data_IF_181495968033
#
_entry.id   IF_181495968033
#
_cell.length_a   1.000
_cell.length_b   1.000
_cell.length_c   1.000
_cell.angle_alpha   90.00
_cell.angle_beta   90.00
_cell.angle_gamma   90.00
#
_symmetry.space_group_name_H-M   'P 1'
#
loop_
_entity.id
_entity.type
_entity.pdbx_description
1 polymer ?
#
# COMPACT_ATOMS: atom_id res chain seq x y z
N UNK A 1 38.97 0.17 -15.07
CA UNK A 1 37.86 1.38 -15.57
C UNK A 1 37.21 1.48 -14.56
N UNK A 2 37.36 2.28 -13.81
CA UNK A 2 36.08 2.44 -12.84
C UNK A 2 34.51 3.31 -13.72
N UNK A 3 33.47 2.17 -13.81
CA UNK A 3 32.07 3.05 -14.24
C UNK A 3 31.52 3.61 -13.19
N UNK A 4 31.30 5.01 -13.76
CA UNK A 4 30.91 5.84 -13.23
C UNK A 4 29.41 5.70 -13.37
N UNK A 5 28.26 5.04 -12.16
CA UNK A 5 26.97 4.82 -12.62
C UNK A 5 26.45 6.32 -12.71
N UNK A 6 25.67 6.73 -13.41
CA UNK A 6 25.19 7.76 -13.99
C UNK A 6 23.96 7.84 -12.40
N UNK A 7 23.68 8.70 -11.79
CA UNK A 7 22.54 8.99 -10.69
C UNK A 7 21.05 9.16 -11.65
N UNK A 8 20.41 8.22 -11.11
CA UNK A 8 19.14 8.36 -11.72
C UNK A 8 18.66 9.94 -11.80
N UNK A 9 18.30 10.77 -13.00
CA UNK A 9 17.31 11.82 -12.65
C UNK A 9 16.33 11.81 -11.51
N UNK A 10 16.36 13.07 -10.48
CA UNK A 10 15.69 12.94 -9.16
C UNK A 10 14.46 13.54 -10.13
N UNK A 11 13.52 12.08 -10.47
CA UNK A 11 12.15 12.58 -10.47
C UNK A 11 11.52 12.65 -9.37
N UNK A 12 10.61 14.38 -9.28
CA UNK A 12 10.05 14.71 -8.70
C UNK A 12 10.51 15.89 -7.72
N UNK A 13 9.58 16.80 -7.39
CA UNK A 13 9.67 18.17 -6.45
C UNK A 13 10.43 18.01 -5.37
N UNK A 14 10.81 18.69 -4.34
CA UNK A 14 11.18 18.30 -2.98
C UNK A 14 9.89 19.69 -2.71
N UNK A 15 9.64 18.71 -1.84
CA UNK A 15 8.19 19.34 -0.86
C UNK A 15 8.18 18.88 0.81
N UNK A 16 7.49 20.28 1.61
CA UNK A 16 7.37 19.35 2.87
C UNK A 16 6.65 17.83 2.84
N UNK A 17 6.99 16.75 3.99
CA UNK A 17 6.05 15.62 4.24
C UNK A 17 4.51 16.13 4.43
N UNK A 18 3.33 15.83 3.09
CA UNK A 18 1.77 15.79 3.21
C UNK A 18 1.78 15.57 4.94
N UNK A 19 0.59 16.00 5.12
CA UNK A 19 -0.54 14.61 6.04
C UNK A 19 -1.12 13.86 5.22
N UNK A 20 -2.23 13.49 6.10
CA UNK A 20 -3.27 12.75 4.55
C UNK A 20 -3.54 13.26 3.59
N UNK A 21 -3.55 12.14 2.00
CA UNK A 21 -4.28 12.79 0.69
C UNK A 21 -5.09 11.87 0.45
N UNK A 22 -6.27 12.88 -0.02
CA UNK A 22 -6.82 12.06 -0.77
C UNK A 22 -6.58 10.79 -1.63
N UNK A 23 -7.53 9.82 -1.70
CA UNK A 23 -6.99 9.07 -2.94
C UNK A 23 -7.70 9.43 -4.14
N UNK A 24 -6.85 9.23 -5.09
CA UNK A 24 -7.66 9.32 -6.20
C UNK A 24 -8.26 8.37 -6.57
N UNK A 25 -9.90 8.46 -7.15
CA UNK A 25 -11.12 7.48 -7.56
C UNK A 25 -10.57 7.04 -9.08
N UNK A 26 -10.85 6.03 -9.07
CA UNK A 26 -10.33 5.80 -10.35
C UNK A 26 -12.41 5.34 -10.71
N UNK A 27 -12.77 6.25 -11.83
CA UNK A 27 -14.26 5.95 -12.87
C UNK A 27 -14.40 4.89 -13.76
N UNK A 28 -15.46 3.71 -13.22
CA UNK A 28 -15.83 2.85 -13.77
C UNK A 28 -16.40 3.14 -15.39
N UNK A 29 -15.56 2.38 -16.11
CA UNK A 29 -15.83 2.52 -17.83
C UNK A 29 -16.08 0.97 -18.39
N UNK A 30 -17.09 1.39 -19.53
CA UNK A 30 -17.55 0.46 -20.37
C UNK A 30 -17.22 -0.47 -21.03
N UNK A 31 -15.32 -0.12 -21.62
CA UNK A 31 -14.81 -0.92 -21.96
C UNK A 31 -13.44 -0.09 -22.10
N UNK A 32 -12.79 -1.70 -21.32
CA UNK A 32 -11.11 -1.56 -21.51
C UNK A 32 -10.43 -0.58 -22.43
N UNK A 33 -9.61 0.27 -22.29
CA UNK A 33 -9.13 0.78 -23.00
C UNK A 33 -8.08 0.20 -23.72
N UNK A 34 -7.26 -0.18 -25.08
CA UNK A 34 -6.44 -0.83 -25.65
C UNK A 34 -5.36 0.08 -26.19
N UNK A 35 -3.33 -0.37 -26.65
CA UNK A 35 -2.72 0.25 -26.75
C UNK A 35 -1.61 0.08 -25.77
N UNK A 36 -0.21 0.77 -26.19
CA UNK A 36 1.11 0.50 -25.31
C UNK A 36 0.63 1.82 -24.30
N UNK A 37 -0.15 2.48 -24.24
CA UNK A 37 -0.15 3.67 -23.09
C UNK A 37 -0.65 2.96 -21.61
N UNK A 38 -1.73 2.05 -21.75
CA UNK A 38 -2.52 1.65 -20.97
C UNK A 38 -1.68 0.19 -20.32
N UNK A 39 -1.55 0.64 -18.82
CA UNK A 39 -1.16 -0.86 -17.81
C UNK A 39 -2.23 -1.14 -17.54
N UNK A 40 -2.72 -2.65 -17.48
CA UNK A 40 -4.31 -3.69 -16.92
C UNK A 40 -2.97 -4.22 -15.71
N UNK A 41 -4.19 -3.49 -14.62
CA UNK A 41 -3.64 -4.38 -13.17
C UNK A 41 -4.91 -5.03 -12.52
N UNK A 42 -4.73 -6.09 -12.41
CA UNK A 42 -5.86 -6.65 -11.27
C UNK A 42 -6.31 -6.37 -10.17
N UNK A 43 -7.80 -5.69 -10.43
CA UNK A 43 -8.44 -5.02 -9.03
C UNK A 43 -8.11 -6.40 -7.66
N UNK A 44 -8.00 -6.07 -6.74
CA UNK A 44 -7.75 -6.81 -5.35
C UNK A 44 -8.85 -6.10 -4.97
N UNK A 45 -9.57 -6.99 -4.20
CA UNK A 45 -10.67 -6.50 -2.92
C UNK A 45 -10.70 -6.92 -1.77
N UNK A 46 -10.25 -5.52 -1.35
CA UNK A 46 -9.45 -5.50 -0.03
C UNK A 46 -10.02 -3.83 0.71
N UNK A 47 -9.61 -3.57 1.45
CA UNK A 47 -9.37 -2.28 2.61
C UNK A 47 -8.46 -1.58 1.79
N UNK A 48 -8.58 -0.43 0.72
CA UNK A 48 -7.69 0.46 0.61
C UNK A 48 -7.31 1.18 1.42
N UNK A 49 -5.82 1.75 1.51
CA UNK A 49 -5.49 1.76 3.15
C UNK A 49 -3.57 3.05 2.34
N UNK A 50 -3.29 4.15 3.11
CA UNK A 50 -2.59 4.38 2.71
C UNK A 50 -1.62 4.46 4.33
N UNK A 51 -0.35 3.87 3.94
CA UNK A 51 0.88 3.22 5.28
C UNK A 51 1.61 4.77 4.94
N UNK A 52 1.58 5.06 6.30
CA UNK A 52 2.49 6.66 6.04
C UNK A 52 3.91 6.30 7.24
N UNK A 53 5.01 6.27 6.65
CA UNK A 53 6.03 6.49 7.89
C UNK A 53 6.66 7.95 7.51
N UNK A 54 7.04 8.26 8.72
CA UNK A 54 7.44 9.52 8.82
C UNK A 54 8.20 9.40 10.12
N UNK A 55 9.52 10.31 10.67
CA UNK A 55 9.70 10.42 11.91
C UNK A 55 9.74 9.11 13.16
N UNK A 56 10.03 8.31 12.46
CA UNK A 56 10.08 7.03 13.11
C UNK A 56 9.18 6.38 13.66
N UNK A 57 8.15 7.17 12.85
CA UNK A 57 6.72 6.49 13.29
C UNK A 57 5.91 5.61 11.50
N UNK A 58 5.19 4.93 12.13
CA UNK A 58 4.00 4.02 10.50
C UNK A 58 2.76 4.36 11.05
N UNK A 59 1.76 5.09 10.26
CA UNK A 59 0.53 5.15 10.52
C UNK A 59 -0.42 4.70 9.21
N UNK A 60 -1.10 3.90 9.29
CA UNK A 60 -2.03 3.19 8.33
C UNK A 60 -3.75 4.01 8.71
N UNK A 61 -3.86 4.32 7.44
CA UNK A 61 -5.13 5.10 7.17
C UNK A 61 -5.82 4.66 6.15
N UNK A 62 -7.01 4.48 6.65
CA UNK A 62 -7.99 4.23 5.90
C UNK A 62 -8.90 5.04 4.54
N UNK A 63 -9.64 4.85 3.27
CA UNK A 63 -9.74 5.57 2.82
C UNK A 63 -10.54 7.23 2.96
N UNK A 64 -10.87 6.81 4.12
CA UNK A 64 -11.57 8.01 4.71
C UNK A 64 -10.76 9.00 6.03
N UNK A 65 -9.70 8.43 5.76
CA UNK A 65 -8.52 9.16 6.81
C UNK A 65 -8.56 8.98 8.18
N UNK A 66 -9.25 7.17 8.78
CA UNK A 66 -9.33 7.28 10.09
C UNK A 66 -8.20 6.55 9.87
N UNK A 67 -7.34 6.97 11.52
CA UNK A 67 -6.29 6.12 12.03
C UNK A 67 -6.58 4.43 12.28
N UNK A 68 -6.16 3.17 11.25
CA UNK A 68 -6.44 2.39 11.65
C UNK A 68 -5.30 1.46 11.90
N UNK A 69 -3.72 2.51 11.92
CA UNK A 69 -2.96 1.24 12.70
C UNK A 69 -2.59 0.33 13.57
N UNK A 70 -3.09 -0.05 14.55
CA UNK A 70 -4.03 -0.88 15.66
C UNK A 70 -4.77 -1.66 15.12
N UNK A 71 -5.26 -1.99 14.25
CA UNK A 71 -6.05 -3.02 13.21
C UNK A 71 -4.98 -3.64 12.49
N UNK A 72 -4.62 -2.81 11.62
CA UNK A 72 -3.31 -3.43 10.78
C UNK A 72 -1.77 -3.20 11.34
N UNK A 73 -1.54 -3.77 12.90
CA UNK A 73 -0.67 -3.78 13.55
C UNK A 73 0.39 -4.25 12.86
N UNK A 74 0.10 -5.52 12.17
CA UNK A 74 1.39 -6.33 11.72
C UNK A 74 1.80 -5.30 10.23
N UNK A 75 0.86 -5.05 9.39
CA UNK A 75 1.32 -3.67 8.09
C UNK A 75 2.06 -3.35 8.39
N UNK A 76 1.73 -1.97 9.85
CA UNK A 76 2.44 -0.88 10.83
C UNK A 76 3.78 -1.64 10.83
N UNK A 77 3.86 -2.74 11.60
CA UNK A 77 5.13 -3.47 12.13
C UNK A 77 6.13 -3.65 10.59
N UNK A 78 5.83 -4.05 9.66
CA UNK A 78 6.18 -4.47 8.32
C UNK A 78 6.84 -4.03 7.58
N UNK A 79 6.11 -2.59 7.57
CA UNK A 79 6.17 -1.38 6.81
C UNK A 79 7.75 -0.22 7.63
N UNK A 80 8.51 -0.85 8.25
CA UNK A 80 9.41 -0.67 8.87
C UNK A 80 10.78 -1.39 8.15
N UNK A 81 10.19 -1.97 7.19
CA UNK A 81 11.50 -2.99 6.31
C UNK A 81 11.88 -2.19 5.18
N UNK A 82 10.67 -1.09 5.15
CA UNK A 82 10.68 -0.30 3.60
C UNK A 82 11.80 0.84 3.86
N UNK A 83 13.17 0.27 3.22
CA UNK A 83 14.33 1.04 3.42
C UNK A 83 14.29 3.02 3.13
N UNK A 84 12.55 3.62 3.69
CA UNK A 84 12.80 5.13 3.17
C UNK A 84 12.48 6.02 4.49
N UNK A 85 13.04 6.55 4.80
CA UNK A 85 13.45 8.00 5.73
C UNK A 85 12.47 8.37 5.80
N UNK A 86 11.29 8.81 5.06
CA UNK A 86 9.55 9.26 4.94
C UNK A 86 9.27 8.59 3.51
N UNK A 87 7.79 7.75 3.77
CA UNK A 87 7.01 8.00 2.85
C UNK A 87 5.30 7.41 2.85
N UNK A 88 4.71 7.60 1.89
CA UNK A 88 3.58 7.27 1.50
C UNK A 88 3.23 6.03 0.48
N UNK A 89 2.21 5.09 0.85
CA UNK A 89 2.57 4.02 0.28
C UNK A 89 0.82 3.82 -0.20
N UNK A 90 0.22 3.66 -0.93
CA UNK A 90 -1.13 3.32 -1.25
C UNK A 90 -1.00 2.70 -1.71
N UNK A 91 -1.67 1.67 -1.68
CA UNK A 91 -2.42 0.30 -1.36
C UNK A 91 -3.86 -0.72 -0.99
N UNK A 92 -3.77 -1.63 -1.17
CA UNK A 92 -5.04 -2.28 -1.02
C UNK A 92 -4.30 -3.63 0.29
N UNK A 93 -5.21 -3.74 1.48
CA UNK A 93 -5.31 -4.82 2.32
C UNK A 93 -5.77 -6.08 2.04
N UNK A 94 -5.68 -7.14 1.29
CA UNK A 94 -6.20 -8.29 1.37
C UNK A 94 -5.65 -9.38 2.31
N UNK A 95 -6.50 -10.34 2.05
CA UNK A 95 -6.39 -12.14 2.39
C UNK A 95 -6.41 -12.72 1.30
N UNK A 96 -4.95 -13.38 0.78
CA UNK A 96 -4.93 -14.08 -0.19
C UNK A 96 -5.10 -15.88 -0.21
N UNK A 97 -6.04 -16.17 -0.94
CA UNK A 97 -6.35 -17.35 -1.06
C UNK A 97 -5.48 -18.12 -1.41
N UNK A 98 -5.66 -19.40 -1.09
CA UNK A 98 -4.70 -20.43 -1.82
C UNK A 98 -4.69 -20.43 -3.55
N UNK A 99 -5.51 -20.51 -4.14
CA UNK A 99 -5.68 -20.03 -5.25
C UNK A 99 -5.14 -18.53 -6.09
N UNK A 100 -4.60 -17.54 -5.21
CA UNK A 100 -4.10 -16.20 -5.46
C UNK A 100 -5.34 -14.96 -5.52
N UNK A 101 -6.51 -16.01 -5.46
CA UNK A 101 -7.58 -14.99 -5.43
C UNK A 101 -8.01 -14.01 -3.97
N UNK A 102 -8.26 -13.05 -3.99
CA UNK A 102 -8.97 -12.25 -2.36
C UNK A 102 -10.28 -12.29 -2.41
N UNK A 103 -10.54 -12.47 -1.09
CA UNK A 103 -12.05 -12.51 -0.25
C UNK A 103 -11.91 -11.69 0.44
N UNK A 104 -13.09 -10.39 -0.07
CA UNK A 104 -13.08 -9.05 1.27
C UNK A 104 -13.91 -9.80 2.17
N UNK A 105 -15.16 -10.61 2.43
CA UNK A 105 -15.85 -11.30 3.33
C UNK A 105 -14.27 -11.99 4.43
N UNK A 106 -13.55 -12.74 3.94
CA UNK A 106 -12.53 -13.06 5.22
C UNK A 106 -12.17 -11.97 5.63
N UNK A 107 -11.27 -11.49 5.12
CA UNK A 107 -11.05 -10.18 6.16
C UNK A 107 -11.77 -9.26 6.57
N UNK A 108 -12.97 -9.29 6.15
CA UNK A 108 -14.17 -8.47 7.33
C UNK A 108 -13.84 -9.24 8.61
N UNK A 109 -14.02 -10.80 8.31
CA UNK A 109 -14.47 -11.38 9.56
C UNK A 109 -13.22 -11.62 10.02
N UNK A 110 -12.06 -11.54 9.98
CA UNK A 110 -10.60 -11.61 10.50
C UNK A 110 -10.67 -10.55 10.94
N UNK A 111 -10.98 -9.12 10.92
CA UNK A 111 -10.90 -7.92 11.33
C UNK A 111 -12.23 -7.54 12.63
N UNK A 112 -13.32 -8.28 12.29
CA UNK A 112 -14.32 -8.32 13.47
C UNK A 112 -14.02 -9.36 14.57
N UNK A 113 -12.68 -10.23 14.64
CA UNK A 113 -12.58 -11.39 15.19
C UNK A 113 -13.44 -12.84 15.63
N UNK A 114 -14.28 -12.68 14.34
CA UNK A 114 -14.93 -13.51 14.20
C UNK A 114 -14.44 -14.99 13.54
N UNK A 115 -13.42 -14.99 13.27
CA UNK A 115 -12.06 -15.87 12.81
C UNK A 115 -12.21 -17.07 14.24
N UNK A 116 -13.23 -18.45 14.05
CA UNK A 116 -13.06 -19.37 14.68
C UNK A 116 -11.32 -20.00 15.07
N UNK A 117 -10.61 -19.85 14.52
CA UNK A 117 -9.17 -20.75 14.52
C UNK A 117 -8.49 -19.53 14.39
N UNK A 118 -7.30 -19.16 15.63
CA UNK A 118 -6.12 -18.35 16.30
C UNK A 118 -5.25 -18.99 15.15
N UNK A 119 -5.39 -18.15 13.77
CA UNK A 119 -3.77 -18.41 13.02
C UNK A 119 -3.93 -16.77 12.06
N UNK A 120 -3.07 -16.31 13.03
CA UNK A 120 -2.55 -14.58 11.98
C UNK A 120 -1.50 -15.34 11.31
N UNK A 121 -1.51 -16.70 10.70
CA UNK A 121 -0.54 -16.84 9.74
C UNK A 121 -1.24 -16.81 8.28
N UNK A 122 -2.24 -17.07 7.94
CA UNK A 122 -3.21 -16.40 6.81
C UNK A 122 -2.35 -15.08 6.22
N UNK A 123 -1.41 -14.94 5.59
CA UNK A 123 -0.55 -13.54 5.31
C UNK A 123 -1.61 -12.93 4.83
N UNK A 124 -2.04 -11.55 5.61
CA UNK A 124 -2.19 -10.11 5.10
C UNK A 124 -1.44 -9.38 4.13
N UNK A 125 -1.77 -9.98 3.36
CA UNK A 125 -0.74 -8.86 1.86
C UNK A 125 -1.18 -7.60 2.07
N UNK A 126 0.09 -6.37 1.81
CA UNK A 126 -0.08 -5.62 1.41
C UNK A 126 0.65 -5.56 -0.24
N UNK A 127 -0.63 -4.98 -0.91
CA UNK A 127 -0.50 -4.58 -2.69
C UNK A 127 -0.16 -3.48 -3.25
N UNK A 128 0.55 -3.01 -3.26
CA UNK A 128 0.55 -1.75 -3.28
C UNK A 128 0.92 -1.18 -5.00
N UNK A 129 0.39 -0.33 -5.41
CA UNK A 129 0.93 0.65 -6.57
C UNK A 129 1.68 1.81 -5.91
N UNK A 130 3.26 2.10 -5.37
CA UNK A 130 3.98 2.50 -4.79
C UNK A 130 4.07 3.96 -5.58
N UNK A 131 3.20 4.84 -5.19
CA UNK A 131 3.71 6.28 -5.06
C UNK A 131 4.53 6.72 -3.73
N UNK A 132 5.85 6.74 -3.79
CA UNK A 132 6.59 7.39 -2.79
C UNK A 132 7.12 8.65 -3.12
N UNK A 133 6.66 9.61 -1.91
CA UNK A 133 6.98 10.90 -1.54
C UNK A 133 7.91 10.89 -0.58
N UNK A 134 9.06 10.98 -0.80
CA UNK A 134 9.98 11.20 0.73
C UNK A 134 11.92 11.09 -0.32
N UNK A 135 12.80 11.26 0.41
CA UNK A 135 13.82 11.37 0.36
C UNK A 135 14.57 10.05 0.66
N UNK A 136 14.99 8.83 -0.24
CA UNK A 136 15.89 8.21 -0.37
C UNK A 136 17.22 8.23 0.32
N UNK A 137 17.83 7.59 1.64
CA UNK A 137 18.89 7.61 2.40
C UNK A 137 19.26 5.70 1.66
N UNK A 138 20.01 5.72 0.48
CA UNK A 138 20.89 4.40 0.57
C UNK A 138 22.10 4.28 1.43
#
# INVERSE_FOLDING_TARGET
MAFQRKKPAAIGVKAPYPGFIEFALASSIEKVPGGDRWLHEIKFDGYRVQVHLANTEVKVFTRRGHDWTRRFNKIASDAWHIGAGSAIIDGEIVVPAADGTTDFSVLQNELKGRSTKSSWSRSICFTSTVTICGSYRW
#
